data_IF_712808359611
#
_entry.id   IF_712808359611
#
_cell.length_a   1.000
_cell.length_b   1.000
_cell.length_c   1.000
_cell.angle_alpha   90.00
_cell.angle_beta   90.00
_cell.angle_gamma   90.00
#
_symmetry.space_group_name_H-M   'P 1'
#
loop_
_entity.id
_entity.type
_entity.pdbx_description
1 polymer ?
#
# COMPACT_ATOMS: atom_id res chain seq x y z
N UNK A 1 17.66 13.01 26.59
CA UNK A 1 16.76 11.63 26.85
C UNK A 1 17.14 10.95 28.25
N UNK A 2 18.48 10.69 28.70
CA UNK A 2 19.07 9.93 29.88
C UNK A 2 18.38 10.43 31.07
N UNK A 3 18.32 11.38 31.60
CA UNK A 3 18.12 12.30 32.69
C UNK A 3 16.91 11.90 33.30
N UNK A 4 15.74 11.59 32.13
CA UNK A 4 14.37 11.28 32.58
C UNK A 4 14.16 9.91 33.25
N UNK A 5 14.75 9.44 31.90
CA UNK A 5 14.99 7.92 32.32
C UNK A 5 15.24 7.73 33.79
N UNK A 6 16.23 7.87 34.23
CA UNK A 6 17.18 7.86 35.63
C UNK A 6 16.57 8.01 36.62
N UNK A 7 15.70 9.19 36.22
CA UNK A 7 14.88 9.30 37.42
C UNK A 7 13.28 8.54 37.81
N UNK A 8 12.94 8.37 36.72
CA UNK A 8 11.59 7.37 36.55
C UNK A 8 11.89 5.86 37.00
N UNK A 9 13.02 5.38 36.72
CA UNK A 9 13.70 3.96 37.47
C UNK A 9 13.87 4.13 38.65
N UNK A 10 14.65 5.59 39.27
CA UNK A 10 14.91 5.30 40.74
C UNK A 10 13.67 5.26 41.79
N UNK A 11 12.50 5.78 41.55
CA UNK A 11 11.69 6.14 42.08
C UNK A 11 10.46 5.09 42.04
N UNK A 12 10.49 3.90 41.06
CA UNK A 12 9.68 2.87 41.15
C UNK A 12 10.42 1.34 41.76
N UNK A 13 12.23 1.49 41.89
CA UNK A 13 12.83 0.64 43.09
C UNK A 13 12.19 0.01 43.70
N UNK A 14 11.71 1.35 44.93
CA UNK A 14 11.47 1.44 46.37
C UNK A 14 9.92 0.38 46.55
N UNK A 15 8.91 0.81 45.45
CA UNK A 15 7.46 -0.18 45.35
C UNK A 15 7.69 -1.28 44.91
N UNK A 16 8.14 -1.39 43.87
CA UNK A 16 8.77 -2.88 43.23
C UNK A 16 9.22 -3.84 44.86
N UNK A 17 10.87 -3.24 45.48
CA UNK A 17 11.55 -4.15 46.30
C UNK A 17 10.37 -4.41 47.12
N UNK A 18 9.06 -3.52 48.14
CA UNK A 18 8.57 -3.50 48.93
C UNK A 18 7.34 -4.69 48.77
N UNK A 19 6.90 -4.61 47.55
CA UNK A 19 6.46 -5.55 46.95
C UNK A 19 6.74 -6.98 46.68
N UNK A 20 8.00 -7.23 46.57
CA UNK A 20 8.93 -8.09 46.66
C UNK A 20 8.73 -9.00 48.35
N UNK A 21 9.26 -8.04 49.07
CA UNK A 21 9.38 -8.11 50.52
C UNK A 21 8.03 -8.81 50.80
N UNK A 22 6.65 -8.55 50.45
CA UNK A 22 6.01 -8.63 51.46
C UNK A 22 5.12 -10.03 50.48
N UNK A 23 6.12 -10.27 49.43
CA UNK A 23 5.65 -11.70 48.87
C UNK A 23 6.51 -12.82 49.28
N UNK A 24 7.75 -12.21 49.73
CA UNK A 24 8.36 -13.06 50.68
C UNK A 24 7.65 -13.90 52.10
N UNK A 25 7.01 -12.78 52.70
CA UNK A 25 6.27 -13.14 54.14
C UNK A 25 5.84 -13.73 53.97
N UNK A 26 4.84 -13.72 52.57
CA UNK A 26 3.65 -14.74 52.27
C UNK A 26 4.17 -16.23 52.42
N UNK A 27 5.35 -16.38 51.54
CA UNK A 27 5.68 -17.60 51.35
C UNK A 27 6.63 -18.06 52.63
N UNK A 28 7.22 -17.37 53.17
CA UNK A 28 7.73 -17.43 55.17
C UNK A 28 6.73 -17.76 55.95
N UNK A 29 5.62 -17.71 56.31
CA UNK A 29 4.73 -17.69 56.83
C UNK A 29 4.25 -19.02 57.29
N UNK A 30 4.04 -19.09 58.32
CA UNK A 30 3.89 -20.55 58.98
C UNK A 30 2.51 -20.90 59.29
N UNK A 31 1.93 -19.88 59.75
CA UNK A 31 0.32 -20.59 60.28
C UNK A 31 -0.35 -19.60 59.45
N UNK A 32 -1.98 -20.01 59.11
CA UNK A 32 -3.03 -19.80 58.25
C UNK A 32 -3.38 -18.51 58.35
N UNK A 33 -3.28 -18.36 59.65
CA UNK A 33 -3.56 -16.81 60.50
C UNK A 33 -2.42 -15.31 59.45
N UNK A 34 -1.44 -15.97 59.91
CA UNK A 34 -0.37 -15.54 59.61
C UNK A 34 -0.16 -15.06 57.75
N UNK A 35 -0.23 -16.19 57.11
CA UNK A 35 -0.47 -15.96 55.81
C UNK A 35 -1.89 -15.10 55.49
N UNK A 36 -2.95 -15.33 55.64
CA UNK A 36 -3.92 -14.69 55.59
C UNK A 36 -3.34 -12.95 55.34
N UNK A 37 -2.66 -12.61 56.72
CA UNK A 37 -2.15 -11.25 57.12
C UNK A 37 -1.48 -10.52 56.21
N UNK A 38 0.03 -11.33 55.80
CA UNK A 38 0.63 -11.15 54.81
C UNK A 38 0.02 -10.83 53.41
N UNK A 39 -1.14 -12.20 53.25
CA UNK A 39 -1.74 -12.05 51.81
C UNK A 39 -2.44 -10.23 51.66
N UNK A 40 -3.20 -10.17 52.50
CA UNK A 40 -3.50 -8.81 52.44
C UNK A 40 -3.02 -7.40 52.36
N UNK A 41 -1.72 -7.18 53.67
CA UNK A 41 -0.28 -6.61 52.92
C UNK A 41 -0.16 -6.52 51.25
N UNK A 42 0.25 -7.57 51.32
CA UNK A 42 0.55 -7.71 49.80
C UNK A 42 -0.43 -7.14 48.65
N UNK A 43 -1.61 -7.71 48.88
CA UNK A 43 -2.45 -7.16 47.72
C UNK A 43 -2.55 -5.51 47.90
N UNK A 44 -2.99 -5.05 49.32
CA UNK A 44 -2.53 -3.53 49.06
C UNK A 44 -1.44 -3.03 47.96
N UNK A 45 0.19 -3.05 48.28
CA UNK A 45 1.15 -2.25 47.82
C UNK A 45 1.17 -3.17 46.21
N UNK A 46 0.58 -4.67 46.02
CA UNK A 46 -0.07 -4.58 44.69
C UNK A 46 -0.62 -3.94 43.66
N UNK A 47 -1.69 -3.77 44.34
CA UNK A 47 -2.56 -2.64 43.78
C UNK A 47 -1.76 -1.38 43.59
N UNK A 48 -1.06 -1.03 44.61
CA UNK A 48 -0.28 0.30 44.20
C UNK A 48 0.50 0.16 43.58
N UNK A 49 1.46 -0.99 42.90
CA UNK A 49 2.39 -0.82 42.11
C UNK A 49 1.63 -1.18 40.14
N UNK A 50 0.63 -1.74 40.10
CA UNK A 50 0.07 -1.52 39.35
C UNK A 50 -0.72 -0.60 38.63
N UNK A 51 -1.06 0.34 39.81
CA UNK A 51 -2.02 1.79 39.53
C UNK A 51 -1.01 2.45 38.73
N UNK A 52 0.57 2.79 39.35
CA UNK A 52 1.59 3.23 39.22
C UNK A 52 1.96 3.10 37.82
N UNK A 53 2.21 1.60 37.53
CA UNK A 53 2.37 0.88 35.92
C UNK A 53 1.62 1.82 34.80
N UNK A 54 0.29 2.02 35.63
CA UNK A 54 -0.93 2.29 34.43
C UNK A 54 -0.93 4.15 34.15
N UNK A 55 -0.77 4.51 35.10
CA UNK A 55 -0.10 6.10 35.40
C UNK A 55 0.60 6.19 34.44
N UNK A 56 1.96 4.94 34.59
CA UNK A 56 3.18 5.63 33.58
C UNK A 56 2.59 5.40 31.90
N UNK A 57 1.97 4.31 31.77
CA UNK A 57 1.59 4.06 30.55
C UNK A 57 1.09 4.99 29.92
N UNK A 58 -0.27 5.74 30.46
CA UNK A 58 -0.59 6.73 29.98
C UNK A 58 -0.05 7.54 30.04
N UNK A 59 1.11 8.30 31.09
CA UNK A 59 1.49 9.52 30.63
C UNK A 59 2.43 9.56 29.78
N UNK A 60 3.42 8.50 29.43
CA UNK A 60 4.23 8.07 27.73
C UNK A 60 3.25 8.19 26.69
N UNK A 61 1.90 7.89 27.09
CA UNK A 61 1.26 7.84 25.89
C UNK A 61 0.67 9.41 25.70
N UNK A 62 0.18 9.91 26.43
CA UNK A 62 -0.23 11.42 26.57
C UNK A 62 1.13 12.50 25.73
N UNK A 63 2.29 12.01 26.41
CA UNK A 63 3.79 12.67 26.12
C UNK A 63 4.06 12.41 24.32
N UNK A 64 3.30 10.87 23.94
CA UNK A 64 3.35 11.24 22.14
C UNK A 64 2.52 11.58 21.67
N UNK A 65 1.26 11.56 22.47
CA UNK A 65 0.38 12.29 21.89
C UNK A 65 0.45 13.84 21.29
N UNK A 66 1.09 14.44 22.61
CA UNK A 66 1.42 15.76 23.00
C UNK A 66 2.45 16.31 21.48
N UNK A 67 3.48 15.62 21.41
CA UNK A 67 4.52 15.35 20.66
C UNK A 67 3.95 15.67 18.85
N UNK A 68 3.28 14.55 19.05
CA UNK A 68 2.71 14.32 17.87
C UNK A 68 1.62 15.80 17.63
N UNK A 69 0.63 16.17 18.41
CA UNK A 69 -0.19 17.49 18.02
C UNK A 69 0.92 18.82 17.53
N UNK A 70 2.11 18.74 18.59
CA UNK A 70 3.32 19.27 18.08
C UNK A 70 3.62 19.83 16.78
N UNK A 71 4.48 18.22 16.20
CA UNK A 71 4.61 18.32 14.72
C UNK A 71 3.61 18.30 13.77
N UNK A 72 2.47 17.93 14.20
CA UNK A 72 1.45 18.34 12.84
C UNK A 72 0.91 20.23 13.08
N UNK A 73 1.43 20.69 13.94
CA UNK A 73 1.27 22.75 13.84
C UNK A 73 2.32 22.82 13.29
N UNK A 74 3.37 22.61 13.38
CA UNK A 74 4.95 22.83 12.66
C UNK A 74 5.40 21.81 11.04
N UNK A 75 4.17 22.03 10.73
CA UNK A 75 4.10 20.92 9.08
C UNK A 75 5.26 20.10 9.16
N UNK A 76 5.52 19.34 10.12
CA UNK A 76 6.39 18.27 10.05
C UNK A 76 5.46 16.77 10.27
N UNK A 77 5.33 16.47 8.76
CA UNK A 77 4.59 15.60 8.38
C UNK A 77 5.00 13.83 8.49
N UNK A 78 6.41 13.88 8.83
CA UNK A 78 6.96 13.19 9.03
C UNK A 78 7.35 12.24 10.41
N UNK A 79 7.48 13.27 11.12
CA UNK A 79 7.01 12.84 12.73
C UNK A 79 6.16 12.68 13.03
N UNK A 80 5.38 13.44 12.51
CA UNK A 80 3.60 13.16 12.95
C UNK A 80 3.23 11.58 12.58
N UNK A 81 3.66 11.55 11.39
CA UNK A 81 3.24 9.94 11.03
C UNK A 81 3.76 8.75 11.48
N UNK A 82 5.31 8.63 11.86
CA UNK A 82 6.15 7.72 12.49
C UNK A 82 5.39 7.77 13.99
N UNK A 83 4.70 8.79 14.86
CA UNK A 83 4.47 8.85 16.35
C UNK A 83 2.70 8.09 15.85
N UNK A 84 2.36 8.75 15.09
CA UNK A 84 1.01 7.94 15.24
C UNK A 84 0.86 6.60 14.96
N UNK A 85 1.84 5.88 13.89
CA UNK A 85 1.93 4.67 13.61
C UNK A 85 2.22 3.99 14.92
N UNK A 86 3.47 4.34 15.82
CA UNK A 86 3.82 3.67 17.32
C UNK A 86 2.45 3.48 18.09
N UNK A 87 1.39 4.68 18.52
CA UNK A 87 0.70 4.53 18.75
C UNK A 87 -0.76 3.80 18.58
N UNK A 88 -0.95 3.35 16.98
CA UNK A 88 -1.89 2.70 16.22
C UNK A 88 -1.48 1.11 16.82
N UNK A 89 -0.65 1.11 17.01
CA UNK A 89 0.08 -0.34 17.39
C UNK A 89 -0.04 -0.84 15.90
N UNK A 90 1.41 -1.87 15.70
CA UNK A 90 1.06 -2.84 14.97
C UNK A 90 -0.52 -3.83 15.24
N UNK A 91 -1.62 -3.26 14.22
CA UNK A 91 -2.39 -4.22 14.23
C UNK A 91 -1.85 -5.79 13.36
N UNK A 92 -1.90 -6.44 13.93
CA UNK A 92 -1.79 -7.92 13.13
C UNK A 92 -3.05 -7.75 12.12
N UNK A 93 -2.36 -7.70 10.96
CA UNK A 93 -3.51 -8.25 9.44
C UNK A 93 -3.30 -10.19 10.41
N UNK A 94 -4.85 -10.49 10.14
CA UNK A 94 -4.71 -12.07 10.24
C UNK A 94 -3.77 -12.32 8.73
N UNK A 95 -2.89 -13.03 8.56
CA UNK A 95 -2.30 -13.45 7.60
C UNK A 95 -3.69 -14.50 7.23
N UNK A 96 -4.34 -14.26 5.88
CA UNK A 96 -5.13 -14.69 4.89
C UNK A 96 -4.53 -16.09 4.26
N UNK A 97 -4.36 -17.46 5.18
CA UNK A 97 -3.63 -18.28 4.43
C UNK A 97 -3.80 -18.84 3.19
N UNK A 98 -2.88 -19.20 2.03
CA UNK A 98 -3.31 -19.16 0.70
C UNK A 98 -4.02 -21.31 1.05
N UNK A 99 -4.73 -21.40 0.35
CA UNK A 99 -5.42 -22.45 0.31
C UNK A 99 -4.98 -23.77 -1.00
N UNK A 100 -4.72 -24.80 -0.75
CA UNK A 100 -5.11 -25.82 -1.41
C UNK A 100 -6.09 -26.23 -2.41
N UNK A 101 -5.84 -26.38 -3.74
CA UNK A 101 -7.48 -26.79 -3.90
C UNK A 101 -8.48 -27.70 -3.18
N UNK A 102 -8.16 -28.41 -2.65
CA UNK A 102 -9.09 -29.14 -1.14
C UNK A 102 -9.44 -28.52 -0.25
N UNK A 103 -8.56 -27.46 -0.12
CA UNK A 103 -9.14 -26.61 0.95
C UNK A 103 -8.31 -26.52 2.02
N UNK A 104 -7.13 -26.92 2.07
CA UNK A 104 -6.56 -27.24 3.01
C UNK A 104 -5.50 -25.67 3.38
N UNK A 105 -4.90 -25.53 4.34
CA UNK A 105 -4.12 -24.24 4.23
C UNK A 105 -2.39 -24.39 4.25
N UNK A 106 -1.90 -23.81 3.31
CA UNK A 106 -0.75 -23.98 2.25
C UNK A 106 0.30 -23.20 3.40
N UNK A 107 1.31 -23.78 3.84
CA UNK A 107 2.51 -22.83 5.22
C UNK A 107 3.69 -22.63 4.41
N UNK A 108 3.75 -23.35 3.99
CA UNK A 108 5.23 -23.49 2.70
C UNK A 108 5.03 -22.28 1.40
N UNK A 109 5.99 -21.83 1.34
CA UNK A 109 6.27 -20.77 0.40
C UNK A 109 6.07 -21.32 -0.77
N UNK A 110 7.35 -22.42 -1.76
CA UNK A 110 7.24 -23.15 -2.20
C UNK A 110 5.65 -23.47 -3.22
N UNK A 111 5.18 -24.03 -1.74
CA UNK A 111 3.70 -25.00 -2.05
C UNK A 111 2.67 -23.27 -2.60
N UNK A 112 3.06 -22.56 -2.37
CA UNK A 112 2.00 -21.23 -2.37
C UNK A 112 1.92 -20.67 -3.83
N UNK A 113 3.31 -21.02 -4.59
CA UNK A 113 4.02 -19.93 -5.66
C UNK A 113 3.70 -21.29 -6.82
N UNK A 114 3.35 -22.54 -6.28
CA UNK A 114 2.90 -23.52 -7.06
C UNK A 114 1.34 -23.79 -7.27
N UNK A 115 0.81 -23.18 -6.10
CA UNK A 115 -0.67 -23.06 -6.13
C UNK A 115 -1.75 -21.79 -7.10
N UNK A 116 -0.66 -20.79 -7.10
CA UNK A 116 -0.66 -19.42 -7.59
C UNK A 116 -0.20 -20.45 -9.43
N UNK A 117 0.48 -20.96 -9.56
CA UNK A 117 0.84 -21.49 -11.01
C UNK A 117 -0.57 -22.09 -11.80
N UNK A 118 -0.99 -23.26 -10.67
CA UNK A 118 -1.82 -24.09 -11.14
C UNK A 118 -3.44 -23.05 -10.84
N UNK A 119 -3.63 -21.95 -10.13
CA UNK A 119 -4.53 -21.13 -10.60
C UNK A 119 -4.54 -20.37 -11.38
N UNK A 120 -3.98 -19.73 -12.15
CA UNK A 120 -3.72 -19.03 -13.09
C UNK A 120 -3.63 -20.20 -14.65
N UNK A 121 -2.91 -20.98 -14.48
CA UNK A 121 -3.05 -22.06 -15.28
C UNK A 121 -4.48 -22.61 -15.79
N UNK A 122 -5.10 -22.90 -14.54
CA UNK A 122 -6.85 -23.31 -14.79
C UNK A 122 -7.63 -22.51 -15.32
N UNK A 123 -7.38 -21.34 -15.09
CA UNK A 123 -8.17 -19.81 -15.19
C UNK A 123 -7.83 -19.67 -16.73
N UNK A 124 -6.42 -19.68 -17.06
CA UNK A 124 -6.12 -18.70 -18.86
C UNK A 124 -5.85 -20.01 -19.66
N UNK A 125 -5.85 -21.34 -19.34
CA UNK A 125 -5.44 -22.23 -20.07
C UNK A 125 -6.65 -23.14 -20.30
N UNK A 126 -8.02 -22.37 -20.34
CA UNK A 126 -9.24 -23.39 -20.03
C UNK A 126 -9.58 -23.88 -21.45
N UNK A 127 -9.95 -24.49 -21.76
CA UNK A 127 -10.31 -25.45 -23.24
C UNK A 127 -11.27 -24.67 -23.56
N UNK A 128 -11.41 -24.39 -25.16
CA UNK A 128 -12.57 -23.89 -25.67
C UNK A 128 -14.02 -24.60 -25.05
N UNK A 129 -15.18 -23.98 -24.90
CA UNK A 129 -15.95 -24.37 -24.29
C UNK A 129 -16.72 -25.76 -25.51
N UNK A 130 -17.21 -26.80 -25.08
CA UNK A 130 -17.49 -27.76 -25.83
C UNK A 130 -18.77 -27.55 -27.15
N UNK A 131 -19.76 -26.47 -26.23
CA UNK A 131 -20.71 -26.25 -27.16
C UNK A 131 -20.29 -24.70 -27.17
N UNK A 132 -20.03 -24.41 -28.31
CA UNK A 132 -20.17 -22.54 -28.66
C UNK A 132 -21.35 -22.27 -28.15
N UNK A 133 -21.05 -20.90 -27.11
CA UNK A 133 -22.36 -20.30 -26.93
C UNK A 133 -22.93 -19.99 -28.21
N UNK A 134 -24.40 -19.93 -28.37
CA UNK A 134 -25.52 -20.12 -29.34
C UNK A 134 -25.56 -18.47 -29.30
N UNK A 135 -25.14 -17.59 -29.63
CA UNK A 135 -25.01 -16.48 -30.20
C UNK A 135 -26.20 -16.08 -31.15
N UNK A 136 -27.44 -15.75 -30.87
CA UNK A 136 -28.53 -15.98 -31.75
C UNK A 136 -27.58 -14.08 -32.00
N UNK A 137 -27.65 -14.24 -33.86
CA UNK A 137 -27.14 -13.08 -34.25
C UNK A 137 -28.08 -12.15 -34.13
N UNK A 138 -27.26 -10.98 -33.39
CA UNK A 138 -28.06 -9.71 -33.45
C UNK A 138 -28.54 -9.07 -34.81
N UNK A 139 -30.09 -9.00 -35.32
CA UNK A 139 -31.01 -9.42 -36.29
C UNK A 139 -30.87 -7.85 -36.97
N UNK A 140 -30.31 -7.01 -36.33
CA UNK A 140 -29.98 -5.18 -36.50
C UNK A 140 -28.48 -5.17 -36.43
N UNK A 141 -27.54 -5.16 -37.68
CA UNK A 141 -25.87 -4.26 -37.22
C UNK A 141 -26.21 -3.15 -36.69
N UNK A 142 -25.83 -3.05 -35.38
CA UNK A 142 -26.18 -1.43 -34.88
C UNK A 142 -25.66 -0.40 -36.06
N UNK A 143 -25.86 1.00 -36.35
CA UNK A 143 -25.33 1.58 -37.33
C UNK A 143 -24.29 2.28 -36.17
N UNK A 144 -23.17 1.43 -36.24
CA UNK A 144 -21.78 2.13 -35.25
C UNK A 144 -21.01 2.45 -36.81
N UNK A 145 -20.80 3.88 -36.70
CA UNK A 145 -19.48 4.37 -37.54
C UNK A 145 -18.25 3.42 -37.06
N UNK A 146 -17.78 2.54 -37.89
CA UNK A 146 -16.37 2.02 -38.15
C UNK A 146 -15.24 3.16 -38.66
N UNK A 147 -15.79 3.99 -39.47
CA UNK A 147 -14.74 5.27 -39.98
C UNK A 147 -13.87 5.88 -38.78
N UNK A 148 -12.57 5.97 -39.73
CA UNK A 148 -11.66 6.82 -38.72
C UNK A 148 -12.61 8.22 -38.47
N UNK A 149 -12.21 8.58 -36.99
CA UNK A 149 -13.39 9.98 -36.19
C UNK A 149 -12.82 10.91 -37.38
N UNK A 150 -13.82 12.02 -37.19
CA UNK A 150 -14.19 13.20 -38.01
C UNK A 150 -13.59 14.35 -37.17
N UNK A 151 -12.65 15.21 -37.44
CA UNK A 151 -12.23 16.24 -37.09
C UNK A 151 -13.10 17.37 -36.02
N UNK A 152 -14.26 16.96 -36.30
CA UNK A 152 -15.68 17.69 -35.21
C UNK A 152 -16.11 16.90 -34.25
N UNK A 153 -15.82 15.77 -34.23
CA UNK A 153 -16.13 14.44 -33.36
C UNK A 153 -14.78 14.44 -32.18
N UNK A 154 -13.57 14.54 -32.54
CA UNK A 154 -12.62 15.13 -32.15
C UNK A 154 -12.73 16.37 -31.08
N UNK A 155 -12.88 17.37 -32.14
CA UNK A 155 -13.03 18.72 -31.28
C UNK A 155 -14.48 18.57 -30.05
N UNK A 156 -15.29 18.17 -30.06
CA UNK A 156 -16.30 17.82 -29.42
C UNK A 156 -15.63 16.97 -28.09
N UNK A 157 -14.99 15.74 -28.47
CA UNK A 157 -14.55 15.69 -27.33
C UNK A 157 -13.74 15.80 -26.54
N UNK A 158 -12.94 16.73 -27.21
CA UNK A 158 -12.08 17.36 -26.13
C UNK A 158 -12.60 18.84 -24.96
N UNK A 159 -13.41 19.40 -25.88
CA UNK A 159 -14.32 20.53 -25.35
C UNK A 159 -14.72 19.58 -24.17
N UNK A 160 -15.64 18.45 -23.95
CA UNK A 160 -16.06 17.63 -22.95
C UNK A 160 -15.46 17.26 -21.89
N UNK A 161 -13.79 17.03 -22.20
CA UNK A 161 -13.02 17.35 -20.93
C UNK A 161 -13.15 17.73 -20.17
N UNK A 162 -13.00 17.11 -18.18
CA UNK A 162 -13.46 17.75 -17.54
C UNK A 162 -12.12 19.00 -17.13
N UNK A 163 -12.58 20.61 -16.81
CA UNK A 163 -10.96 21.66 -16.48
C UNK A 163 -10.69 21.10 -14.79
N UNK A 164 -9.25 21.88 -14.52
CA UNK A 164 -9.15 21.55 -13.31
C UNK A 164 -8.92 20.18 -12.82
N UNK A 165 -8.71 19.39 -13.34
CA UNK A 165 -7.62 18.28 -13.23
C UNK A 165 -5.82 18.52 -13.22
N UNK A 166 -5.29 17.65 -12.28
CA UNK A 166 -4.01 17.28 -12.57
C UNK A 166 -3.55 17.60 -13.84
N UNK A 167 -1.97 17.99 -14.37
CA UNK A 167 -1.71 17.19 -15.34
C UNK A 167 -0.96 16.01 -15.68
N UNK A 168 -1.08 14.89 -16.65
CA UNK A 168 0.04 13.97 -16.01
C UNK A 168 1.51 14.10 -16.13
N UNK A 169 2.02 12.99 -16.54
CA UNK A 169 3.96 12.84 -16.39
C UNK A 169 4.33 13.92 -17.52
N UNK A 170 3.43 14.07 -18.45
CA UNK A 170 3.86 14.76 -19.97
C UNK A 170 3.54 16.65 -19.25
N UNK A 171 3.07 16.83 -18.61
CA UNK A 171 2.41 18.52 -18.26
C UNK A 171 1.55 18.82 -18.90
N UNK A 172 0.76 18.39 -19.71
CA UNK A 172 -0.18 18.59 -20.35
C UNK A 172 -1.73 18.99 -19.79
N UNK A 173 -1.86 19.41 -19.47
CA UNK A 173 -3.40 20.35 -19.11
C UNK A 173 -4.45 20.01 -19.94
N UNK A 174 -5.79 19.75 -19.57
CA UNK A 174 -7.06 19.56 -20.17
C UNK A 174 -7.34 21.04 -20.22
N UNK A 175 -6.83 22.10 -19.94
CA UNK A 175 -7.33 23.62 -20.51
C UNK A 175 -6.33 23.52 -21.58
N UNK A 176 -4.98 23.56 -21.86
CA UNK A 176 -4.09 23.23 -23.07
C UNK A 176 -4.53 23.08 -23.96
N UNK A 177 -5.48 21.87 -23.85
CA UNK A 177 -5.85 20.85 -25.18
C UNK A 177 -7.32 22.12 -25.74
N UNK A 178 -7.59 22.41 -24.47
CA UNK A 178 -9.13 23.06 -25.06
C UNK A 178 -9.05 24.48 -25.53
N UNK A 179 -8.00 25.10 -25.45
CA UNK A 179 -7.45 26.79 -25.97
C UNK A 179 -6.91 26.18 -27.21
N UNK A 180 -6.14 25.14 -27.62
CA UNK A 180 -5.66 25.05 -29.28
C UNK A 180 -6.92 24.72 -29.93
N UNK A 181 -8.15 24.28 -29.69
CA UNK A 181 -9.26 23.87 -30.04
C UNK A 181 -10.00 25.29 -30.81
N UNK A 182 -9.70 26.87 -29.82
CA UNK A 182 -10.00 28.18 -30.13
C UNK A 182 -9.53 28.68 -31.04
N UNK A 183 -8.44 27.84 -31.63
CA UNK A 183 -7.29 29.28 -32.42
C UNK A 183 -8.15 28.36 -33.79
N UNK A 184 -8.05 29.70 -34.69
CA UNK A 184 -8.34 29.33 -36.41
C UNK A 184 -7.39 28.28 -37.23
N UNK A 185 -6.06 28.07 -36.80
CA UNK A 185 -4.82 27.61 -37.07
C UNK A 185 -4.78 25.47 -36.63
N UNK A 186 -5.65 25.09 -35.93
CA UNK A 186 -5.75 23.99 -35.64
C UNK A 186 -5.96 23.31 -36.48
N UNK A 187 -6.79 23.64 -37.96
CA UNK A 187 -6.66 22.92 -39.61
C UNK A 187 -5.25 22.88 -39.91
N UNK A 188 -4.46 23.69 -40.07
CA UNK A 188 -3.44 23.88 -40.61
C UNK A 188 -2.50 23.19 -40.12
N UNK A 189 -2.23 22.94 -38.75
CA UNK A 189 -1.12 22.33 -38.10
C UNK A 189 -0.94 21.12 -37.94
N UNK A 190 -2.35 20.35 -37.81
CA UNK A 190 -2.88 18.92 -37.81
C UNK A 190 -2.26 18.61 -38.86
N UNK A 191 -2.97 19.01 -40.13
CA UNK A 191 -2.42 18.53 -41.21
C UNK A 191 -1.36 18.57 -41.44
N UNK A 192 -0.56 19.36 -41.20
CA UNK A 192 0.94 19.18 -41.79
C UNK A 192 1.74 18.50 -40.90
N UNK A 193 1.62 17.99 -39.50
CA UNK A 193 2.15 17.21 -38.76
C UNK A 193 1.67 15.43 -39.09
N UNK A 194 0.40 14.96 -39.86
CA UNK A 194 0.07 14.02 -40.11
C UNK A 194 0.87 13.09 -41.88
N UNK A 195 0.85 14.72 -42.56
CA UNK A 195 1.82 14.71 -43.86
C UNK A 195 3.37 14.26 -43.43
N UNK A 196 3.60 15.11 -42.34
CA UNK A 196 5.16 15.24 -42.20
C UNK A 196 6.08 13.67 -41.79
N UNK A 197 4.86 13.02 -41.16
CA UNK A 197 5.20 11.52 -40.69
C UNK A 197 5.83 10.28 -41.22
N UNK A 198 5.45 10.72 -42.71
CA UNK A 198 5.56 9.78 -43.90
C UNK A 198 6.99 9.89 -44.28
N UNK A 199 8.03 10.28 -43.60
CA UNK A 199 9.71 10.79 -44.29
C UNK A 199 10.92 10.61 -42.84
N UNK A 200 10.40 10.46 -41.70
CA UNK A 200 11.31 10.44 -40.13
C UNK A 200 11.39 8.69 -39.95
N UNK A 201 11.64 8.29 -40.03
CA UNK A 201 11.88 6.71 -39.94
C UNK A 201 13.39 6.56 -38.89
N UNK A 202 14.04 7.78 -37.94
CA UNK A 202 15.06 7.55 -37.80
C UNK A 202 15.02 7.74 -35.86
N UNK A 203 14.48 8.38 -35.51
CA UNK A 203 14.36 8.57 -34.21
C UNK A 203 13.70 7.73 -33.04
N UNK A 204 12.98 6.62 -34.06
CA UNK A 204 12.24 5.77 -32.95
C UNK A 204 13.61 4.46 -32.56
N UNK A 205 14.97 4.63 -33.40
CA UNK A 205 15.73 3.30 -33.27
C UNK A 205 16.69 4.45 -32.08
N UNK A 206 16.88 5.23 -31.46
CA UNK A 206 17.73 5.89 -30.78
C UNK A 206 17.01 5.91 -29.61
N UNK A 207 15.54 6.26 -29.52
CA UNK A 207 14.58 5.83 -28.30
C UNK A 207 14.78 4.23 -28.00
N UNK A 208 14.43 3.63 -28.68
CA UNK A 208 14.31 2.38 -28.38
C UNK A 208 15.40 1.59 -27.72
N UNK A 209 16.52 2.03 -28.21
CA UNK A 209 18.36 1.65 -27.41
C UNK A 209 18.32 1.92 -26.06
N UNK A 210 17.78 3.50 -25.90
CA UNK A 210 17.81 4.24 -24.64
C UNK A 210 16.94 3.57 -23.58
N UNK A 211 15.62 2.82 -24.28
CA UNK A 211 14.61 1.98 -23.28
C UNK A 211 15.43 0.48 -22.73
N UNK A 212 16.21 -0.13 -24.45
CA UNK A 212 16.26 -1.83 -23.65
C UNK A 212 17.56 -1.37 -22.59
N UNK A 213 18.55 -0.71 -23.18
CA UNK A 213 19.78 0.02 -21.91
C UNK A 213 19.10 0.36 -20.33
N UNK A 214 18.13 0.55 -20.93
CA UNK A 214 17.58 1.28 -19.08
C UNK A 214 16.82 -0.19 -18.55
N UNK A 215 16.28 -1.16 -19.33
CA UNK A 215 15.57 -2.23 -18.89
C UNK A 215 16.48 -3.19 -18.43
N UNK A 216 17.78 -3.35 -18.97
CA UNK A 216 18.45 -4.34 -18.68
C UNK A 216 19.58 -4.05 -17.62
N UNK A 217 19.85 -2.58 -16.66
CA UNK A 217 20.59 -2.50 -15.78
C UNK A 217 19.67 -2.61 -14.25
N UNK A 218 17.88 -2.67 -14.39
CA UNK A 218 17.31 -2.59 -13.48
C UNK A 218 16.35 -3.82 -13.35
N UNK A 219 16.58 -4.70 -13.98
CA UNK A 219 15.52 -5.75 -13.94
C UNK A 219 16.11 -7.03 -14.50
N UNK A 220 17.17 -7.10 -15.15
CA UNK A 220 17.44 -8.70 -15.43
C UNK A 220 16.76 -9.54 -16.38
N UNK A 221 17.09 -9.93 -17.56
CA UNK A 221 16.80 -11.00 -18.47
C UNK A 221 15.52 -11.68 -18.19
N UNK A 222 14.19 -10.72 -17.92
CA UNK A 222 13.06 -11.22 -17.86
C UNK A 222 12.41 -11.83 -18.87
N UNK A 223 12.98 -11.25 -19.94
CA UNK A 223 12.20 -11.44 -21.12
C UNK A 223 12.90 -11.73 -22.41
N UNK A 224 13.59 -12.83 -22.51
CA UNK A 224 14.63 -13.60 -23.77
C UNK A 224 14.00 -14.81 -23.80
N UNK A 225 12.98 -14.94 -24.70
CA UNK A 225 12.59 -16.13 -25.84
C UNK A 225 11.98 -15.41 -26.69
N UNK A 226 12.40 -15.18 -27.63
CA UNK A 226 12.35 -14.56 -28.91
C UNK A 226 13.42 -15.29 -29.92
N UNK A 227 13.61 -16.56 -29.90
CA UNK A 227 14.30 -17.07 -31.03
C UNK A 227 13.93 -18.61 -31.34
N UNK A 228 12.68 -18.49 -31.85
CA UNK A 228 12.00 -19.72 -32.70
C UNK A 228 11.11 -19.77 -33.44
N UNK A 229 11.98 -18.68 -34.84
CA UNK A 229 10.20 -18.91 -35.85
C UNK A 229 11.45 -18.00 -37.13
N UNK A 230 12.38 -18.89 -37.60
CA UNK A 230 12.73 -18.75 -38.96
C UNK A 230 13.43 -20.10 -39.23
N UNK A 231 13.02 -20.78 -39.55
CA UNK A 231 12.73 -21.83 -40.77
C UNK A 231 12.41 -23.18 -40.74
#
# INVERSE_FOLDING_TARGET
>A
MGSRILKEQLAYEPLIQERRNKKAAINTSRTRAEKAKAQAEYTVVNKQVKKSIRTDKRKYVEDLAKTAEKAAREGNMRQLYDITKKLSGNRRKPERPVKSKEGEVITNIEEQQNRWVEHFKELLNRPAPLNPPNIEAASTNLPINVGPPTIEEISMAIRQIKSGKAAGPDNISAEALKADTKSKLYGSLWNNQLNGIHHSTSTSLTTKRHLIAWTEQHYGNFFDTTACLKR
#
